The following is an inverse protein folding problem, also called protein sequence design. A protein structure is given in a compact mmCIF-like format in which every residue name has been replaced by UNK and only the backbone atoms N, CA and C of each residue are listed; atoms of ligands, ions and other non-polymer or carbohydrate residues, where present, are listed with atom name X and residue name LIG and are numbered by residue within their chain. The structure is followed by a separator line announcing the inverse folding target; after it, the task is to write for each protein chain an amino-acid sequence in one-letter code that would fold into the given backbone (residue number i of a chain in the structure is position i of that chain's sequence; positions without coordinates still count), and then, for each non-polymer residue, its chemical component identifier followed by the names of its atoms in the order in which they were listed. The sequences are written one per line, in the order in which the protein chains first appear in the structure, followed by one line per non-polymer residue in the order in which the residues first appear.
data_IF_278042587956
#
_entry.id   IF_278042587956
#
_cell.length_a   1.000
_cell.length_b   1.000
_cell.length_c   1.000
_cell.angle_alpha   90.00
_cell.angle_beta   90.00
_cell.angle_gamma   90.00
#
_symmetry.space_group_name_H-M   'P 1'
#
loop_
_entity.id
_entity.type
_entity.pdbx_description
1 polymer ?
#
# COMPACT_ATOMS: atom_id res chain seq x y z
N UNK A 1 -44.75 36.49 49.88
CA UNK A 1 -43.18 36.80 49.90
C UNK A 1 -42.11 35.99 48.69
N UNK A 2 -42.66 37.43 47.49
CA UNK A 2 -41.91 36.76 46.45
C UNK A 2 -40.27 37.97 46.33
N UNK A 3 -39.57 37.51 45.76
CA UNK A 3 -39.27 37.57 44.64
C UNK A 3 -37.73 36.64 43.91
N UNK A 4 -38.15 36.14 42.74
CA UNK A 4 -37.48 36.73 41.36
C UNK A 4 -36.43 35.77 41.61
N UNK A 5 -35.86 34.72 40.56
CA UNK A 5 -35.22 35.24 39.35
C UNK A 5 -35.18 34.16 38.01
N UNK A 6 -36.36 34.61 37.24
CA UNK A 6 -35.85 34.83 35.96
C UNK A 6 -35.41 33.95 34.46
N UNK A 7 -36.09 33.43 33.69
CA UNK A 7 -35.55 33.35 32.82
C UNK A 7 -35.60 34.25 31.66
N UNK A 8 -34.85 34.39 30.54
CA UNK A 8 -35.17 34.90 29.66
C UNK A 8 -34.76 33.67 28.63
N UNK A 9 -35.52 33.91 27.27
CA UNK A 9 -35.94 33.42 26.03
C UNK A 9 -35.08 33.95 24.36
N UNK A 10 -35.89 34.43 23.98
CA UNK A 10 -34.69 33.62 22.50
C UNK A 10 -34.11 35.10 21.71
N UNK A 11 -33.89 35.16 20.57
CA UNK A 11 -33.76 35.54 19.16
C UNK A 11 -32.37 36.16 19.16
N UNK A 12 -31.88 36.24 17.86
CA UNK A 12 -31.23 37.47 17.18
C UNK A 12 -30.70 36.76 15.71
N UNK A 13 -31.39 37.09 14.85
CA UNK A 13 -30.83 37.20 13.20
C UNK A 13 -29.38 37.91 13.57
N UNK A 14 -28.60 37.20 12.76
CA UNK A 14 -27.81 38.20 12.21
C UNK A 14 -27.21 37.43 10.84
N UNK A 15 -28.20 38.34 9.53
CA UNK A 15 -27.11 38.10 8.30
C UNK A 15 -26.19 38.77 8.12
N UNK A 16 -25.30 38.29 7.43
CA UNK A 16 -24.08 39.08 7.18
C UNK A 16 -23.58 38.58 5.80
N UNK A 17 -24.58 38.71 4.55
CA UNK A 17 -23.73 39.06 2.77
C UNK A 17 -22.09 39.71 2.99
N UNK A 18 -21.35 39.30 2.79
CA UNK A 18 -20.10 40.11 2.38
C UNK A 18 -19.12 38.97 1.37
N UNK A 19 -19.41 40.18 0.20
CA UNK A 19 -18.95 40.18 -0.89
C UNK A 19 -17.59 39.48 -1.15
N UNK A 20 -17.59 38.98 -3.08
CA UNK A 20 -16.09 38.66 -3.26
C UNK A 20 -15.51 39.41 -2.82
N UNK A 21 -14.22 38.24 -3.33
CA UNK A 21 -12.90 38.72 -3.46
C UNK A 21 -12.18 37.87 -4.52
N UNK A 22 -12.71 37.69 -6.24
CA UNK A 22 -11.77 38.37 -7.10
C UNK A 22 -9.87 38.44 -6.89
N UNK A 23 -9.75 37.75 -7.42
CA UNK A 23 -8.42 37.78 -8.61
C UNK A 23 -7.37 36.25 -8.89
N UNK A 24 -7.30 36.11 -10.27
CA UNK A 24 -6.13 35.42 -10.48
C UNK A 24 -4.81 35.78 -10.29
N UNK A 25 -4.15 34.63 -9.70
CA UNK A 25 -2.99 34.92 -9.71
C UNK A 25 -2.41 33.40 -9.66
N UNK A 26 -1.57 32.85 -10.70
CA UNK A 26 -0.57 31.89 -10.80
C UNK A 26 0.95 32.33 -9.73
N UNK A 27 1.14 31.44 -8.83
CA UNK A 27 2.78 31.70 -8.86
C UNK A 27 3.27 30.30 -8.19
N UNK A 28 3.92 29.76 -9.95
CA UNK A 28 4.91 29.34 -9.84
C UNK A 28 6.15 30.29 -8.97
N UNK A 29 7.15 29.21 -8.01
CA UNK A 29 8.65 29.44 -8.27
C UNK A 29 8.95 30.03 -6.77
N UNK A 30 9.23 29.06 -5.63
CA UNK A 30 10.88 29.04 -5.06
C UNK A 30 11.09 29.88 -4.32
N UNK A 31 11.95 29.69 -3.51
CA UNK A 31 13.19 28.28 -3.11
C UNK A 31 13.23 28.11 -1.80
N UNK A 32 13.17 26.69 -1.34
CA UNK A 32 14.98 26.07 -0.74
C UNK A 32 15.48 26.85 0.08
N UNK A 33 15.89 26.64 1.50
CA UNK A 33 17.38 26.47 1.93
C UNK A 33 17.20 25.74 3.31
N UNK A 34 17.43 24.69 3.89
CA UNK A 34 18.27 24.63 5.32
C UNK A 34 18.40 23.18 5.71
N UNK A 35 18.49 22.42 5.54
CA UNK A 35 19.78 21.36 5.29
C UNK A 35 19.74 21.34 7.13
N UNK A 36 19.84 19.58 7.82
CA UNK A 36 20.30 18.74 7.05
C UNK A 36 19.93 17.09 8.36
N UNK A 37 18.80 16.22 7.72
CA UNK A 37 19.94 14.90 8.60
C UNK A 37 19.80 13.62 7.32
N UNK A 38 20.87 13.70 6.88
CA UNK A 38 20.70 12.44 5.89
C UNK A 38 20.51 10.90 6.41
N UNK A 39 19.08 10.29 5.66
CA UNK A 39 18.60 9.33 5.39
C UNK A 39 18.43 9.00 3.99
N UNK A 40 19.50 8.24 3.45
CA UNK A 40 19.54 8.36 1.84
C UNK A 40 17.79 7.05 1.55
N UNK A 41 16.86 8.35 0.87
CA UNK A 41 15.60 7.64 -0.22
C UNK A 41 15.26 8.68 -1.03
N UNK A 42 15.58 8.92 -1.96
CA UNK A 42 15.39 10.04 -3.41
C UNK A 42 15.93 8.93 -4.45
N UNK A 43 15.63 7.64 -4.37
CA UNK A 43 16.25 6.82 -5.73
C UNK A 43 15.21 5.49 -5.82
N UNK A 44 14.31 4.78 -5.55
CA UNK A 44 13.47 3.93 -5.66
C UNK A 44 12.34 4.54 -6.58
N UNK A 45 12.07 5.58 -7.16
CA UNK A 45 10.76 5.99 -7.50
C UNK A 45 10.57 6.42 -8.96
N UNK A 46 12.34 6.79 -9.46
CA UNK A 46 12.67 6.95 -10.41
C UNK A 46 13.39 6.11 -11.31
N UNK A 47 13.55 4.70 -10.85
CA UNK A 47 13.91 3.41 -11.69
C UNK A 47 12.83 2.55 -12.05
N UNK A 48 12.18 3.09 -13.07
CA UNK A 48 10.98 2.30 -13.15
C UNK A 48 10.45 2.67 -14.49
N UNK A 49 11.68 3.00 -16.04
CA UNK A 49 11.26 3.59 -17.12
C UNK A 49 12.29 2.82 -17.72
N UNK A 50 11.75 1.37 -18.53
CA UNK A 50 12.09 0.59 -19.23
C UNK A 50 13.41 0.27 -19.68
N UNK A 51 13.41 -0.85 -18.68
CA UNK A 51 14.74 -1.92 -19.03
C UNK A 51 14.01 -3.15 -19.49
N UNK A 52 13.91 -4.01 -20.61
CA UNK A 52 12.89 -4.74 -21.05
C UNK A 52 12.49 -5.74 -20.05
N UNK A 53 11.10 -5.93 -19.53
CA UNK A 53 10.03 -6.06 -18.44
C UNK A 53 10.37 -7.42 -17.93
N UNK A 54 11.24 -7.57 -16.81
CA UNK A 54 12.27 -9.13 -15.97
C UNK A 54 10.78 -9.72 -15.84
N UNK A 55 10.95 -10.76 -15.78
CA UNK A 55 10.02 -11.88 -15.64
C UNK A 55 9.59 -11.47 -13.95
N UNK A 56 10.60 -11.04 -12.94
CA UNK A 56 10.10 -10.48 -12.02
C UNK A 56 8.87 -9.65 -12.22
N UNK A 57 8.90 -8.80 -13.09
CA UNK A 57 7.74 -7.43 -13.47
C UNK A 57 6.85 -7.84 -13.57
N UNK A 58 6.90 -9.15 -14.93
CA UNK A 58 5.80 -9.51 -15.02
C UNK A 58 5.15 -10.63 -14.31
N UNK A 59 5.45 -11.52 -13.67
CA UNK A 59 5.11 -12.14 -12.18
C UNK A 59 3.94 -11.28 -11.20
N UNK A 60 4.89 -10.04 -11.09
CA UNK A 60 4.23 -9.02 -10.27
C UNK A 60 2.92 -8.50 -11.08
N UNK A 61 3.23 -8.33 -11.87
CA UNK A 61 1.66 -7.32 -12.88
C UNK A 61 0.47 -8.72 -12.57
N UNK A 62 1.21 -9.78 -12.77
CA UNK A 62 0.08 -11.07 -12.91
C UNK A 62 -0.57 -11.15 -11.66
N UNK A 63 0.02 -10.88 -10.87
CA UNK A 63 0.03 -11.30 -9.10
C UNK A 63 -1.10 -9.95 -8.71
N UNK A 64 -0.25 -8.77 -9.35
CA UNK A 64 -1.65 -7.37 -8.79
C UNK A 64 -2.79 -7.86 -9.64
N UNK A 65 -2.46 -8.60 -10.86
CA UNK A 65 -4.36 -8.36 -11.90
C UNK A 65 -5.57 -9.31 -10.78
N UNK A 66 -4.38 -10.60 -10.57
CA UNK A 66 -5.22 -11.80 -9.62
C UNK A 66 -5.37 -11.06 -8.44
N UNK A 67 -4.68 -9.95 -7.82
CA UNK A 67 -5.39 -9.24 -6.53
C UNK A 67 -6.55 -8.30 -6.56
N UNK A 68 -6.55 -7.67 -7.86
CA UNK A 68 -7.72 -6.87 -8.43
C UNK A 68 -8.92 -8.15 -8.22
N UNK A 69 -8.70 -8.88 -8.96
CA UNK A 69 -9.92 -10.06 -8.59
C UNK A 69 -10.51 -10.28 -7.22
N UNK A 70 -9.24 -10.53 -6.51
CA UNK A 70 -9.76 -10.68 -5.16
C UNK A 70 -10.04 -9.87 -4.10
N UNK A 71 -10.23 -8.59 -4.81
CA UNK A 71 -10.86 -7.15 -4.32
C UNK A 71 -12.32 -7.51 -3.94
N UNK A 72 -12.82 -8.22 -5.01
CA UNK A 72 -14.10 -8.35 -4.50
C UNK A 72 -14.88 -9.06 -3.60
N UNK A 73 -13.81 -10.14 -3.84
CA UNK A 73 -13.59 -10.93 -2.40
C UNK A 73 -12.93 -11.08 -0.47
N UNK A 74 -12.88 -9.72 -1.07
CA UNK A 74 -11.89 -9.37 0.36
C UNK A 74 -12.13 -9.11 2.09
N UNK A 75 -13.68 -8.72 1.90
CA UNK A 75 -14.72 -8.92 2.79
C UNK A 75 -14.69 -10.29 3.41
N UNK A 76 -15.04 -11.24 2.75
CA UNK A 76 -15.04 -12.53 2.81
C UNK A 76 -14.01 -13.41 3.77
N UNK A 77 -12.61 -12.74 2.86
CA UNK A 77 -11.23 -13.26 3.34
C UNK A 77 -10.98 -12.61 4.82
N UNK A 78 -11.32 -11.61 4.77
CA UNK A 78 -11.11 -10.63 6.05
C UNK A 78 -11.65 -11.41 7.26
N UNK A 79 -13.09 -11.81 6.91
CA UNK A 79 -13.80 -12.80 8.07
C UNK A 79 -13.61 -13.85 8.40
N UNK A 80 -12.68 -14.77 7.25
CA UNK A 80 -12.23 -15.77 7.53
C UNK A 80 -11.36 -16.04 8.02
N UNK A 81 -10.43 -15.15 7.87
CA UNK A 81 -9.16 -14.68 8.73
C UNK A 81 -9.12 -14.52 10.32
N UNK A 82 -10.02 -14.33 10.58
CA UNK A 82 -10.06 -13.66 12.28
C UNK A 82 -9.72 -15.06 13.66
N UNK A 83 -9.43 -16.45 12.92
CA UNK A 83 -9.10 -17.01 13.79
C UNK A 83 -7.98 -17.21 13.99
N UNK A 84 -6.69 -16.64 13.07
CA UNK A 84 -5.20 -16.69 13.14
C UNK A 84 -4.18 -17.30 12.71
N UNK A 85 -3.36 -17.46 12.27
CA UNK A 85 -2.55 -17.87 11.82
C UNK A 85 -2.16 -19.04 10.31
N UNK A 86 -3.88 -18.77 9.55
CA UNK A 86 -3.96 -18.84 8.36
C UNK A 86 -4.39 -18.06 7.48
N UNK A 87 -4.05 -17.33 6.24
CA UNK A 87 -4.66 -16.90 5.81
C UNK A 87 -6.31 -16.71 5.72
N UNK A 88 -6.74 -15.83 5.26
CA UNK A 88 -8.54 -16.39 5.24
C UNK A 88 -8.76 -16.81 4.10
N UNK A 89 -8.16 -16.67 3.16
CA UNK A 89 -8.35 -17.17 1.57
C UNK A 89 -8.36 -18.47 1.62
N UNK A 90 -7.70 -19.23 2.42
CA UNK A 90 -7.32 -20.63 2.46
C UNK A 90 -8.39 -21.50 3.54
N UNK A 91 -9.51 -20.33 4.04
CA UNK A 91 -10.81 -21.15 4.81
C UNK A 91 -11.99 -20.96 3.43
N UNK A 92 -11.67 -20.16 2.58
CA UNK A 92 -12.61 -20.17 1.67
C UNK A 92 -12.68 -21.47 0.97
N UNK A 93 -13.45 -21.78 0.32
CA UNK A 93 -14.01 -22.72 -0.91
C UNK A 93 -13.83 -21.73 -2.56
N UNK A 94 -14.00 -22.69 -3.50
CA UNK A 94 -14.91 -21.81 -4.52
C UNK A 94 -13.72 -21.02 -5.10
N UNK A 95 -14.19 -20.00 -6.24
CA UNK A 95 -13.60 -18.87 -6.98
C UNK A 95 -12.16 -18.28 -5.72
N UNK A 96 -12.86 -17.40 -4.87
CA UNK A 96 -12.07 -16.74 -4.37
C UNK A 96 -10.46 -17.20 -3.93
N UNK A 97 -10.40 -18.98 -3.71
CA UNK A 97 -9.81 -19.82 -3.01
C UNK A 97 -8.82 -19.87 -4.10
N UNK A 98 -9.49 -20.02 -5.32
CA UNK A 98 -8.43 -20.52 -6.72
C UNK A 98 -7.95 -19.12 -6.87
N UNK A 99 -8.16 -18.04 -7.30
CA UNK A 99 -7.66 -16.64 -7.81
C UNK A 99 -6.59 -16.54 -6.68
N UNK A 100 -6.51 -16.69 -5.32
CA UNK A 100 -5.86 -16.41 -3.88
C UNK A 100 -4.53 -17.20 -4.12
N UNK A 101 -4.72 -18.76 -4.48
CA UNK A 101 -4.02 -19.76 -4.21
C UNK A 101 -2.82 -19.48 -5.77
N UNK A 102 -3.53 -18.92 -6.92
CA UNK A 102 -2.91 -18.63 -8.37
C UNK A 102 -1.72 -17.35 -7.82
N UNK A 103 -2.24 -16.22 -7.38
CA UNK A 103 -1.69 -15.45 -6.88
C UNK A 103 -0.54 -15.79 -5.81
N UNK A 104 -0.81 -16.32 -4.51
CA UNK A 104 0.29 -16.37 -4.10
C UNK A 104 1.37 -17.57 -4.76
N UNK A 105 0.99 -18.32 -5.62
CA UNK A 105 2.05 -19.52 -6.50
C UNK A 105 2.69 -18.53 -7.34
N UNK A 106 2.37 -17.52 -7.42
CA UNK A 106 3.24 -16.19 -8.13
C UNK A 106 3.81 -15.54 -7.61
N UNK A 107 3.74 -15.36 -6.32
CA UNK A 107 4.32 -14.40 -4.85
C UNK A 107 5.55 -15.49 -4.61
N UNK A 108 5.18 -16.93 -4.29
CA UNK A 108 6.52 -18.18 -4.57
C UNK A 108 7.32 -17.38 -5.47
N UNK A 109 6.92 -18.17 -6.87
CA UNK A 109 7.10 -17.76 -7.52
C UNK A 109 8.26 -16.73 -8.11
N UNK A 110 8.01 -15.65 -7.56
CA UNK A 110 8.40 -14.35 -7.69
C UNK A 110 9.83 -14.20 -6.58
N UNK A 111 9.85 -14.60 -5.59
CA UNK A 111 10.80 -15.42 -4.62
C UNK A 111 11.71 -16.44 -4.27
N UNK A 112 11.79 -17.07 -5.60
CA UNK A 112 12.48 -18.15 -6.04
C UNK A 112 13.10 -17.94 -7.71
N UNK A 113 12.84 -16.55 -8.01
CA UNK A 113 13.37 -16.01 -9.53
C UNK A 113 14.78 -15.00 -8.96
N UNK A 114 15.77 -15.31 -9.39
CA UNK A 114 17.26 -14.65 -9.30
C UNK A 114 16.96 -13.05 -9.53
N UNK A 115 16.76 -12.25 -8.53
CA UNK A 115 16.71 -10.60 -8.85
C UNK A 115 17.88 -10.20 -10.03
N UNK A 116 17.87 -9.79 -10.71
CA UNK A 116 18.63 -9.38 -11.77
C UNK A 116 18.80 -7.49 -11.89
N UNK A 117 17.79 -7.09 -11.03
CA UNK A 117 18.09 -6.00 -11.27
C UNK A 117 17.58 -5.08 -9.73
N UNK A 118 18.12 -3.40 -9.75
CA UNK A 118 17.77 -3.25 -8.04
C UNK A 118 15.82 -2.72 -7.89
N UNK A 119 15.33 -2.77 -9.41
CA UNK A 119 13.63 -3.03 -9.62
C UNK A 119 13.15 -4.32 -8.79
N UNK A 120 13.81 -5.90 -9.05
CA UNK A 120 13.42 -6.37 -9.02
C UNK A 120 13.35 -6.78 -7.06
N UNK A 121 14.81 -6.18 -6.70
CA UNK A 121 14.43 -6.76 -5.77
C UNK A 121 13.87 -5.34 -4.50
N UNK A 122 13.35 -4.08 -5.13
CA UNK A 122 11.71 -3.59 -4.56
C UNK A 122 10.82 -4.63 -4.76
N UNK A 123 10.80 -5.29 -5.90
CA UNK A 123 9.63 -6.43 -5.82
C UNK A 123 9.66 -7.19 -5.13
N UNK A 124 10.84 -8.09 -4.57
CA UNK A 124 11.27 -9.03 -3.52
C UNK A 124 10.68 -8.43 -2.01
N UNK A 125 11.32 -7.23 -2.22
CA UNK A 125 10.50 -6.15 -0.87
C UNK A 125 9.47 -6.52 -0.66
N UNK A 126 8.35 -5.68 -1.52
CA UNK A 126 6.82 -5.97 -1.70
C UNK A 126 6.52 -7.25 -1.04
N UNK A 127 6.59 -8.46 -2.11
CA UNK A 127 6.40 -9.57 -1.97
C UNK A 127 6.27 -10.10 -0.61
N UNK A 128 7.62 -10.16 0.08
CA UNK A 128 8.41 -9.89 1.26
C UNK A 128 7.07 -9.86 2.64
N UNK A 129 6.64 -8.44 2.11
CA UNK A 129 5.91 -7.68 3.53
C UNK A 129 4.75 -8.00 3.05
N UNK A 130 4.61 -9.17 1.82
CA UNK A 130 2.57 -9.16 1.72
C UNK A 130 1.92 -10.04 2.88
N UNK A 131 0.65 -9.88 2.82
CA UNK A 131 -0.05 -10.42 3.98
C UNK A 131 -0.36 -12.35 4.31
N UNK A 132 0.26 -12.19 2.58
CA UNK A 132 -0.08 -13.65 2.71
C UNK A 132 0.79 -14.43 2.78
N UNK A 133 2.18 -13.83 2.74
CA UNK A 133 3.75 -14.10 3.01
C UNK A 133 3.93 -14.06 4.27
N UNK A 134 3.25 -13.10 5.19
CA UNK A 134 3.51 -12.43 6.66
C UNK A 134 2.78 -13.87 7.31
N UNK A 135 1.22 -14.08 6.82
CA UNK A 135 0.61 -15.27 7.75
C UNK A 135 1.07 -16.81 7.43
N UNK A 136 2.20 -16.95 6.38
CA UNK A 136 2.56 -18.51 6.26
C UNK A 136 4.14 -18.46 5.94
N UNK A 137 4.61 -17.61 5.47
CA UNK A 137 6.32 -17.84 4.48
C UNK A 137 7.30 -16.68 5.06
N UNK A 138 7.35 -16.23 6.18
CA UNK A 138 7.83 -14.73 6.07
C UNK A 138 9.24 -15.17 6.64
N UNK A 139 9.57 -15.84 7.53
CA UNK A 139 11.30 -16.53 7.71
C UNK A 139 12.10 -16.55 6.52
N UNK A 140 10.85 -17.85 5.82
CA UNK A 140 11.62 -18.16 4.08
C UNK A 140 12.17 -16.69 2.89
N UNK A 141 10.79 -16.31 3.08
CA UNK A 141 10.68 -14.75 2.26
C UNK A 141 11.83 -13.93 2.49
N UNK A 142 12.36 -13.83 3.79
CA UNK A 142 13.34 -13.02 4.45
C UNK A 142 14.35 -13.32 3.71
N UNK A 143 14.42 -14.99 4.20
CA UNK A 143 16.19 -15.47 3.64
C UNK A 143 16.24 -15.19 2.39
N UNK A 144 15.23 -15.26 1.00
CA UNK A 144 15.52 -14.89 -0.20
C UNK A 144 15.30 -13.37 -0.37
N UNK A 145 14.93 -12.82 0.29
CA UNK A 145 15.18 -11.00 -0.14
C UNK A 145 16.96 -11.26 0.34
N UNK A 146 17.52 -11.75 1.37
CA UNK A 146 18.65 -11.12 1.42
C UNK A 146 19.57 -11.76 0.73
N UNK A 147 19.37 -12.91 0.42
CA UNK A 147 19.96 -14.03 -0.47
C UNK A 147 20.00 -13.46 -1.70
N UNK A 148 19.12 -12.50 -2.46
CA UNK A 148 19.02 -11.89 -3.46
C UNK A 148 19.61 -10.73 -3.68
N UNK A 149 19.62 -9.58 -2.27
CA UNK A 149 20.07 -8.27 -2.20
C UNK A 149 22.01 -8.74 -1.90
N UNK A 150 22.55 -9.88 -1.44
CA UNK A 150 23.42 -10.40 -1.01
C UNK A 150 24.20 -10.79 -2.77
N UNK A 151 23.64 -11.47 -3.78
CA UNK A 151 24.10 -11.73 -5.11
C UNK A 151 23.99 -10.50 -5.84
N UNK A 152 22.91 -9.30 -5.97
CA UNK A 152 23.15 -8.24 -6.28
C UNK A 152 24.23 -7.75 -6.34
N UNK A 153 24.86 -7.23 -5.15
CA UNK A 153 25.65 -6.64 -4.65
C UNK A 153 27.33 -7.02 -4.90
N UNK A 154 27.22 -8.39 -5.50
CA UNK A 154 28.64 -9.74 -5.35
C UNK A 154 28.74 -9.25 -7.06
#
# INVERSE_FOLDING_TARGET
MFPVARPPAPWLLSTRTTTMINTKTLSRRALVTGVTLAAAAPALAATSAATGTTSIAKLWAEAQALGSQLATHRSAITAAASNGGIPGWMRLGGEANRIAEARYGKLIQILNTPAKTAGDLAILGKVSQDEDILSGARSWASERLASAATSLAA
#
